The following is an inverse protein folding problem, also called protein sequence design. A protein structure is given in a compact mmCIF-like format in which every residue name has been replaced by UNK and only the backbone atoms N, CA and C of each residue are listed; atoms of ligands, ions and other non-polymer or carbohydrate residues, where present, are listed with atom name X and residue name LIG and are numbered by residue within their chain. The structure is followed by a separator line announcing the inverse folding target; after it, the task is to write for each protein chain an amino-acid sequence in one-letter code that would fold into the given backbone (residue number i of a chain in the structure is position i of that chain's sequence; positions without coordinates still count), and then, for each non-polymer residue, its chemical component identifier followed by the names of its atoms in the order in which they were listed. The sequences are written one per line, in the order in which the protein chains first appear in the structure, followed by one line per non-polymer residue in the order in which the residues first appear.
data_IF_264099044914
#
_entry.id   IF_264099044914
#
_cell.length_a   1.000
_cell.length_b   1.000
_cell.length_c   1.000
_cell.angle_alpha   90.00
_cell.angle_beta   90.00
_cell.angle_gamma   90.00
#
_symmetry.space_group_name_H-M   'P 1'
#
loop_
_entity.id
_entity.type
_entity.pdbx_description
1 polymer ?
#
# COMPACT_ATOMS: atom_id res chain seq x y z
N UNK A 1 -11.15 -7.40 -9.01
CA UNK A 1 -10.26 -6.94 -8.79
C UNK A 1 -9.40 -6.32 -10.30
N UNK A 2 -8.82 -5.51 -10.82
CA UNK A 2 -8.32 -5.06 -12.18
C UNK A 2 -6.36 -5.44 -12.17
N UNK A 3 -6.15 -5.63 -10.95
CA UNK A 3 -4.70 -6.11 -10.09
C UNK A 3 -4.50 -7.79 -11.41
N UNK A 4 -5.30 -8.37 -10.81
CA UNK A 4 -5.21 -9.58 -11.62
C UNK A 4 -6.51 -9.88 -12.50
N UNK A 5 -6.32 -10.24 -13.97
CA UNK A 5 -7.53 -9.75 -14.71
C UNK A 5 -7.91 -11.52 -15.38
N UNK A 6 -6.42 -12.47 -15.13
CA UNK A 6 -7.11 -13.44 -15.68
C UNK A 6 -8.25 -14.36 -14.34
N UNK A 7 -9.65 -14.88 -15.18
CA UNK A 7 -10.05 -15.95 -14.57
C UNK A 7 -9.91 -16.36 -13.71
N UNK A 8 -8.79 -17.51 -13.49
CA UNK A 8 -8.45 -18.55 -13.14
C UNK A 8 -7.87 -17.65 -11.64
N UNK A 9 -7.37 -16.72 -11.34
CA UNK A 9 -7.25 -15.74 -10.25
C UNK A 9 -7.99 -15.45 -9.28
N UNK A 10 -9.37 -16.27 -9.06
CA UNK A 10 -10.72 -15.73 -8.39
C UNK A 10 -9.98 -16.09 -6.83
N UNK A 11 -9.43 -16.85 -6.38
CA UNK A 11 -9.23 -17.32 -4.74
C UNK A 11 -8.15 -15.97 -4.42
N UNK A 12 -7.24 -16.10 -5.46
CA UNK A 12 -5.88 -15.07 -5.44
C UNK A 12 -6.74 -13.27 -4.79
N UNK A 13 -7.71 -13.20 -6.10
CA UNK A 13 -7.99 -11.57 -5.89
C UNK A 13 -8.77 -11.72 -4.46
N UNK A 14 -9.86 -12.62 -3.79
CA UNK A 14 -10.58 -12.76 -2.67
C UNK A 14 -8.96 -12.61 -1.71
N UNK A 15 -8.36 -13.18 -1.55
CA UNK A 15 -7.50 -12.94 -0.22
C UNK A 15 -6.62 -11.94 -0.65
N UNK A 16 -6.31 -11.58 -1.61
CA UNK A 16 -5.80 -10.00 -1.72
C UNK A 16 -6.67 -8.83 -1.39
N UNK A 17 -7.64 -9.30 -2.05
CA UNK A 17 -9.04 -7.96 -1.20
C UNK A 17 -9.07 -8.12 0.18
N UNK A 18 -8.68 -9.01 1.11
CA UNK A 18 -8.59 -8.94 2.59
C UNK A 18 -7.45 -8.62 3.19
N UNK A 19 -6.45 -8.56 1.96
CA UNK A 19 -5.15 -7.73 2.92
C UNK A 19 -5.43 -6.41 2.79
N UNK A 20 -6.11 -6.18 1.46
CA UNK A 20 -6.25 -4.39 0.93
C UNK A 20 -7.10 -4.33 1.97
N UNK A 21 -8.03 -4.44 2.87
CA UNK A 21 -9.25 -4.52 3.41
C UNK A 21 -8.22 -3.80 4.58
N UNK A 22 -7.25 -4.96 5.35
CA UNK A 22 -6.47 -4.72 6.20
C UNK A 22 -5.63 -3.64 6.33
N UNK A 23 -5.15 -2.98 5.03
CA UNK A 23 -4.44 -1.97 5.49
C UNK A 23 -4.44 -0.53 5.38
N UNK A 24 -6.25 -0.63 4.70
CA UNK A 24 -7.19 0.58 5.08
C UNK A 24 -7.44 0.45 6.75
N UNK A 25 -7.94 -0.17 6.82
CA UNK A 25 -7.89 -0.88 8.96
C UNK A 25 -7.19 -0.54 9.03
N UNK A 26 -5.69 -0.80 9.03
CA UNK A 26 -4.55 -0.42 9.97
C UNK A 26 -4.58 1.16 9.81
N UNK A 27 -4.21 1.20 8.11
CA UNK A 27 -4.23 3.18 8.27
C UNK A 27 -5.30 3.80 9.41
N UNK A 28 -6.67 3.62 9.53
CA UNK A 28 -7.43 4.31 10.34
C UNK A 28 -7.12 4.07 11.64
N UNK A 29 -6.60 3.16 11.82
CA UNK A 29 -5.81 2.73 13.48
C UNK A 29 -4.83 4.24 13.74
N UNK A 30 -4.24 4.19 12.65
CA UNK A 30 -2.81 5.16 12.80
C UNK A 30 -3.26 6.34 12.94
N UNK A 31 -4.20 7.29 11.47
CA UNK A 31 -4.08 8.32 11.74
C UNK A 31 -5.49 9.07 12.56
N UNK A 32 -6.70 8.12 12.99
CA UNK A 32 -7.73 8.72 13.47
C UNK A 32 -7.71 8.12 14.34
N UNK A 33 -8.07 6.81 14.68
CA UNK A 33 -8.67 6.64 16.19
C UNK A 33 -7.20 6.27 17.66
N UNK A 34 -5.90 5.50 17.05
CA UNK A 34 -5.30 5.17 18.30
C UNK A 34 -4.21 6.09 18.65
N UNK A 35 -4.07 6.42 20.22
CA UNK A 35 -3.14 7.27 20.64
C UNK A 35 -2.19 6.43 20.28
N UNK A 36 -0.60 7.74 20.40
CA UNK A 36 0.51 7.28 19.99
C UNK A 36 1.04 6.20 21.11
N UNK A 37 0.82 6.36 22.34
CA UNK A 37 1.47 5.24 22.88
C UNK A 37 0.62 3.89 22.74
N UNK A 38 -0.68 3.95 22.26
CA UNK A 38 -1.15 3.01 21.57
C UNK A 38 -0.68 1.97 20.43
N UNK A 39 -0.09 2.97 19.50
CA UNK A 39 0.31 2.90 18.39
C UNK A 39 1.76 2.34 18.20
N UNK A 40 2.69 2.88 19.34
CA UNK A 40 4.09 2.10 19.96
C UNK A 40 3.75 0.60 20.12
N UNK A 41 2.75 0.34 20.88
CA UNK A 41 2.42 -0.69 21.45
C UNK A 41 2.07 -1.40 20.48
N UNK A 42 0.98 -1.74 19.74
CA UNK A 42 0.52 -2.23 18.42
C UNK A 42 1.64 -2.21 17.91
N UNK A 43 2.62 -1.92 16.76
CA UNK A 43 3.42 -1.46 16.12
C UNK A 43 4.60 -2.57 16.52
N UNK A 44 4.90 -2.39 17.63
CA UNK A 44 5.62 -3.80 18.01
C UNK A 44 5.28 -4.92 18.36
N UNK A 45 3.82 -5.26 18.83
CA UNK A 45 3.12 -6.48 18.72
C UNK A 45 3.40 -7.02 17.03
N UNK A 46 2.84 -6.17 16.31
CA UNK A 46 2.65 -6.53 14.78
C UNK A 46 4.70 -6.57 14.36
N UNK A 47 5.45 -6.33 14.87
CA UNK A 47 6.67 -6.31 14.07
C UNK A 47 7.47 -7.53 14.62
N UNK A 48 6.61 -8.19 16.13
CA UNK A 48 7.40 -9.28 16.42
C UNK A 48 6.39 -10.48 16.15
N UNK A 49 5.20 -10.08 15.70
CA UNK A 49 4.25 -10.78 15.77
C UNK A 49 3.35 -11.49 17.25
N UNK A 50 3.54 -10.93 18.30
CA UNK A 50 3.63 -11.46 19.71
C UNK A 50 1.80 -11.84 19.82
N UNK A 51 1.27 -13.06 19.40
CA UNK A 51 0.36 -12.82 20.00
C UNK A 51 -0.30 -12.77 21.72
N UNK A 52 0.71 -13.03 22.34
CA UNK A 52 0.85 -12.83 24.14
C UNK A 52 0.35 -11.00 24.40
N UNK A 53 1.48 -10.73 23.72
CA UNK A 53 1.43 -9.29 24.15
C UNK A 53 0.56 -8.47 23.61
N UNK A 54 -0.29 -9.18 22.34
CA UNK A 54 -0.98 -8.64 21.74
C UNK A 54 -3.05 -8.43 22.94
N UNK A 55 -2.51 -9.12 23.97
CA UNK A 55 -3.91 -9.41 25.17
C UNK A 55 -3.92 -7.79 25.77
N UNK A 56 -2.47 -7.42 25.97
CA UNK A 56 -2.71 -6.07 26.66
C UNK A 56 -3.06 -5.12 25.57
N UNK A 57 -3.60 -5.01 24.34
CA UNK A 57 -3.80 -3.63 23.41
C UNK A 57 -5.01 -3.71 23.77
N UNK A 58 -5.76 -2.24 23.73
CA UNK A 58 -7.09 -2.08 23.78
C UNK A 58 -7.91 -3.39 22.94
N UNK A 59 -8.89 -3.29 23.07
CA UNK A 59 -9.74 -4.55 22.79
C UNK A 59 -9.97 -4.38 20.72
N UNK A 60 -10.21 -3.14 20.54
CA UNK A 60 -10.33 -2.70 18.76
C UNK A 60 -8.67 -3.33 18.35
N UNK A 61 -7.63 -3.08 18.75
CA UNK A 61 -6.57 -3.00 18.34
C UNK A 61 -6.15 -4.59 18.27
N UNK A 62 -6.69 -5.61 19.66
CA UNK A 62 -6.54 -6.60 19.62
C UNK A 62 -7.09 -7.65 19.12
N UNK A 63 -8.39 -7.18 18.49
CA UNK A 63 -9.41 -7.59 17.32
C UNK A 63 -9.23 -7.51 16.40
N UNK A 64 -8.36 -6.34 15.37
CA UNK A 64 -7.45 -5.65 14.40
C UNK A 64 -6.19 -6.87 14.36
N UNK A 65 -5.39 -7.54 15.33
CA UNK A 65 -4.35 -8.18 15.33
C UNK A 65 -4.72 -9.50 14.61
N UNK A 66 -5.76 -10.18 16.06
CA UNK A 66 -6.07 -11.79 16.20
C UNK A 66 -6.85 -12.09 14.63
N UNK A 67 -7.70 -10.92 13.73
CA UNK A 67 -8.41 -11.08 12.62
C UNK A 67 -7.01 -11.35 11.28
N UNK A 68 -6.26 -10.35 11.29
CA UNK A 68 -4.87 -10.01 10.62
C UNK A 68 -4.11 -11.09 10.96
N UNK A 69 -3.76 -11.89 11.85
CA UNK A 69 -3.02 -13.11 12.01
C UNK A 69 -3.56 -14.29 11.47
N UNK A 70 -5.31 -14.43 11.76
CA UNK A 70 -5.86 -15.19 10.92
C UNK A 70 -5.70 -15.16 9.98
N UNK A 71 -6.06 -14.01 8.84
CA UNK A 71 -5.77 -14.20 7.31
C UNK A 71 -4.56 -14.66 7.03
N UNK A 72 -3.46 -14.03 7.31
CA UNK A 72 -1.95 -14.10 7.32
C UNK A 72 -1.90 -15.42 7.11
N UNK A 73 -2.33 -15.97 8.23
CA UNK A 73 -2.53 -17.92 8.20
C UNK A 73 -2.57 -18.67 7.42
N UNK A 74 -4.21 -17.95 7.25
CA UNK A 74 -4.94 -18.50 5.97
C UNK A 74 -4.28 -18.62 4.77
N UNK A 75 -4.07 -17.18 4.08
CA UNK A 75 -3.36 -17.14 2.70
C UNK A 75 -1.79 -17.98 2.71
N UNK A 76 -1.34 -18.01 3.89
CA UNK A 76 0.13 -18.77 3.79
C UNK A 76 0.01 -20.02 3.75
N UNK A 77 -0.89 -21.08 3.96
CA UNK A 77 -1.50 -22.28 4.29
C UNK A 77 -1.81 -22.34 2.75
N UNK A 78 -2.66 -21.72 2.18
CA UNK A 78 -3.15 -21.64 0.71
C UNK A 78 -2.06 -22.01 -0.26
N UNK A 79 -1.21 -20.48 -0.10
CA UNK A 79 0.30 -21.10 -0.88
C UNK A 79 0.85 -21.61 -0.94
N UNK A 80 1.36 -21.99 0.74
CA UNK A 80 2.16 -23.59 1.05
C UNK A 80 1.32 -24.74 -0.01
N UNK A 81 -0.37 -25.05 0.27
CA UNK A 81 -0.87 -26.39 -0.30
C UNK A 81 -0.43 -26.05 -1.84
N UNK A 82 -0.46 -25.24 -2.40
CA UNK A 82 -0.64 -24.69 -3.82
C UNK A 82 0.84 -24.80 -4.22
N UNK A 83 1.49 -24.18 -3.76
CA UNK A 83 3.18 -24.19 -4.63
C UNK A 83 4.09 -24.20 -3.61
N UNK A 84 3.58 -25.26 -2.29
CA UNK A 84 4.97 -25.73 -1.77
C UNK A 84 5.70 -24.92 -1.04
N UNK A 85 5.87 -23.72 -0.98
CA UNK A 85 6.37 -22.66 0.08
C UNK A 85 5.61 -22.02 1.21
N UNK A 86 6.49 -21.67 2.23
CA UNK A 86 4.82 -21.28 3.39
C UNK A 86 5.14 -19.66 3.61
N UNK A 87 5.44 -18.59 2.71
CA UNK A 87 5.45 -17.51 2.76
C UNK A 87 5.52 -16.37 4.29
N UNK A 88 5.02 -16.88 5.26
CA UNK A 88 4.31 -16.31 6.41
C UNK A 88 5.41 -15.39 6.96
N UNK A 89 6.71 -16.01 7.03
CA UNK A 89 7.47 -14.79 7.09
C UNK A 89 7.52 -13.40 6.86
N UNK A 90 7.67 -13.65 5.15
CA UNK A 90 8.05 -12.44 4.38
C UNK A 90 6.42 -11.43 4.44
N UNK A 91 5.31 -12.40 4.59
CA UNK A 91 3.77 -11.60 4.66
C UNK A 91 3.73 -10.79 6.17
N UNK A 92 4.61 -11.19 7.18
CA UNK A 92 4.50 -10.82 8.12
C UNK A 92 5.63 -9.57 8.45
N UNK A 93 6.74 -9.99 7.83
CA UNK A 93 7.77 -8.88 7.48
C UNK A 93 7.06 -7.52 6.86
N UNK A 94 6.06 -7.88 5.97
CA UNK A 94 6.03 -6.92 5.02
C UNK A 94 4.74 -5.80 5.81
N UNK A 95 3.77 -6.33 6.73
CA UNK A 95 2.81 -5.87 7.67
C UNK A 95 3.84 -4.69 8.32
N UNK A 96 5.10 -5.59 9.68
CA UNK A 96 5.89 -4.61 10.31
C UNK A 96 6.67 -3.79 9.67
N UNK A 97 7.10 -3.43 8.37
CA UNK A 97 6.86 -2.34 8.09
C UNK A 97 6.38 -1.39 7.61
N UNK A 98 5.06 -2.00 6.73
CA UNK A 98 3.87 -0.97 6.96
C UNK A 98 3.73 -0.32 8.48
N UNK A 99 3.53 -0.75 9.61
CA UNK A 99 2.93 -0.24 10.63
C UNK A 99 4.16 0.39 11.06
N UNK A 100 5.35 -0.02 10.81
CA UNK A 100 6.55 1.15 11.27
C UNK A 100 6.70 2.04 10.81
N UNK A 101 6.09 2.24 9.34
CA UNK A 101 6.24 3.84 8.46
C UNK A 101 5.06 4.21 9.05
N UNK A 102 4.13 3.27 9.03
CA UNK A 102 2.55 4.78 9.93
C UNK A 102 3.25 5.05 11.26
N UNK A 103 3.67 4.81 11.75
CA UNK A 103 4.39 4.97 13.43
C UNK A 103 5.45 6.05 13.42
N UNK A 104 5.99 6.06 11.92
CA UNK A 104 7.14 7.47 11.85
C UNK A 104 6.08 8.33 11.39
N UNK A 105 5.00 8.42 10.55
CA UNK A 105 4.13 9.46 10.05
C UNK A 105 3.57 10.02 11.59
N UNK A 106 3.28 9.54 12.38
CA UNK A 106 2.65 9.50 13.69
C UNK A 106 3.29 9.75 14.69
N UNK A 107 4.50 10.09 14.42
CA UNK A 107 5.41 10.34 15.51
C UNK A 107 6.13 11.82 14.87
N UNK A 108 6.05 12.00 13.69
CA UNK A 108 6.33 13.78 12.93
C UNK A 108 5.08 14.29 13.61
N UNK A 109 4.02 14.19 13.33
CA UNK A 109 2.89 14.35 13.36
C UNK A 109 2.81 15.00 14.95
N UNK A 110 2.70 13.91 16.25
CA UNK A 110 2.86 14.11 17.54
C UNK A 110 3.94 15.24 17.94
N UNK A 111 5.02 15.25 17.53
CA UNK A 111 5.99 16.11 17.83
C UNK A 111 5.61 17.21 16.98
N UNK A 112 5.62 17.93 16.26
CA UNK A 112 5.32 18.88 15.27
C UNK A 112 6.92 19.04 14.69
N UNK A 113 7.88 17.76 14.31
CA UNK A 113 8.38 18.17 13.72
C UNK A 113 8.10 17.85 12.40
N UNK A 114 8.73 18.50 11.16
CA UNK A 114 8.84 18.52 10.08
C UNK A 114 9.86 17.79 9.00
N UNK A 115 9.72 16.65 8.67
CA UNK A 115 10.50 15.71 7.84
C UNK A 115 11.00 16.81 6.33
N UNK A 116 11.76 16.46 5.58
CA UNK A 116 11.92 17.20 4.56
C UNK A 116 11.25 16.34 3.73
N UNK A 117 10.88 17.12 2.67
CA UNK A 117 10.02 16.18 1.36
C UNK A 117 10.49 15.14 0.58
N UNK A 118 11.85 15.01 0.65
CA UNK A 118 12.39 13.50 0.36
C UNK A 118 12.20 12.29 1.36
N UNK A 119 12.55 12.68 2.71
CA UNK A 119 12.25 11.79 3.63
C UNK A 119 10.74 11.63 3.96
N UNK A 120 9.85 12.68 4.01
CA UNK A 120 8.61 12.21 3.60
C UNK A 120 8.18 11.43 2.89
N UNK A 121 8.82 11.66 1.92
CA UNK A 121 8.08 10.41 0.33
C UNK A 121 9.04 9.06 0.86
N UNK A 122 10.21 8.92 1.26
CA UNK A 122 10.89 7.86 1.17
C UNK A 122 10.10 7.07 2.17
N UNK A 123 9.38 7.66 3.20
CA UNK A 123 8.48 6.68 4.57
C UNK A 123 6.87 6.87 3.51
N UNK A 124 6.78 7.43 2.64
CA UNK A 124 5.24 7.92 2.45
C UNK A 124 5.27 6.72 1.19
N UNK A 125 6.02 6.34 0.72
CA UNK A 125 6.50 4.93 -0.29
C UNK A 125 6.38 3.79 0.30
N UNK A 126 6.48 3.60 1.56
CA UNK A 126 6.37 2.41 2.49
C UNK A 126 4.99 2.35 3.22
N UNK A 127 4.70 3.59 3.75
CA UNK A 127 3.20 3.87 4.43
C UNK A 127 1.92 3.75 3.33
N UNK A 128 2.28 4.15 2.02
CA UNK A 128 1.26 3.69 0.55
C UNK A 128 0.93 2.31 1.39
N UNK A 129 1.48 1.24 1.65
CA UNK A 129 0.90 -0.10 1.57
C UNK A 129 0.88 -1.15 0.10
N UNK A 130 1.32 -0.36 -0.53
CA UNK A 130 1.53 -1.16 -1.72
C UNK A 130 3.08 -2.37 -2.04
N UNK A 131 3.89 -2.38 -1.38
CA UNK A 131 4.52 -3.17 -1.11
C UNK A 131 4.20 -4.39 -0.35
N UNK A 132 3.01 -4.22 0.15
CA UNK A 132 1.78 -5.29 1.08
C UNK A 132 1.40 -5.76 0.38
N UNK A 133 0.39 -5.42 -0.29
CA UNK A 133 -0.03 -5.90 -1.46
C UNK A 133 0.80 -6.71 -2.54
N UNK A 134 1.54 -5.90 -3.32
CA UNK A 134 2.79 -6.78 -4.29
C UNK A 134 3.30 -8.17 -3.58
N UNK A 135 3.89 -7.86 -2.13
CA UNK A 135 4.49 -9.69 -1.64
C UNK A 135 3.01 -9.77 -1.38
N UNK A 136 2.38 -9.48 -1.15
CA UNK A 136 1.28 -10.74 -1.55
C UNK A 136 0.77 -11.58 -2.71
N UNK A 137 0.67 -10.61 -3.88
CA UNK A 137 0.59 -11.40 -5.20
C UNK A 137 1.45 -12.19 -5.55
N UNK A 138 2.59 -11.44 -5.43
CA UNK A 138 4.33 -12.53 -5.67
C UNK A 138 3.91 -13.96 -5.11
N UNK A 139 3.37 -13.87 -3.90
CA UNK A 139 3.18 -15.42 -3.32
C UNK A 139 1.92 -16.63 -3.85
N UNK A 140 0.66 -15.60 -3.80
CA UNK A 140 -0.50 -16.06 -4.09
C UNK A 140 -0.20 -16.50 -5.97
N UNK A 141 0.69 -15.91 -6.48
CA UNK A 141 1.16 -16.38 -7.60
C UNK A 141 2.11 -17.55 -7.94
N UNK A 142 2.97 -18.05 -6.80
CA UNK A 142 3.51 -19.28 -6.64
C UNK A 142 4.95 -18.60 -7.50
N UNK A 143 5.20 -17.52 -7.08
CA UNK A 143 6.71 -17.21 -6.86
C UNK A 143 8.11 -17.20 -6.38
N UNK A 144 7.59 -17.54 -4.90
CA UNK A 144 8.38 -17.38 -3.94
C UNK A 144 8.99 -19.11 -3.58
N UNK A 145 9.54 -19.83 -4.74
CA UNK A 145 10.28 -21.03 -4.51
C UNK A 145 11.89 -21.38 -4.37
N UNK A 146 12.13 -19.91 -4.57
CA UNK A 146 13.65 -19.72 -4.10
C UNK A 146 13.94 -19.09 -2.99
N UNK A 147 14.86 -18.91 -2.27
CA UNK A 147 15.22 -17.80 -0.94
C UNK A 147 15.75 -16.94 -1.85
N UNK A 148 16.40 -16.80 -3.24
CA UNK A 148 17.23 -15.38 -3.89
C UNK A 148 15.44 -14.73 -4.47
N UNK A 149 14.53 -15.53 -4.59
CA UNK A 149 13.33 -14.64 -5.41
C UNK A 149 12.82 -14.49 -3.93
N UNK A 150 12.49 -14.80 -2.63
CA UNK A 150 12.02 -14.35 -1.20
C UNK A 150 12.94 -13.35 -1.38
N UNK A 151 14.29 -12.98 -0.71
CA UNK A 151 14.99 -11.85 -0.71
C UNK A 151 15.14 -10.71 -1.47
N UNK A 152 15.04 -11.06 -3.00
CA UNK A 152 14.45 -10.01 -4.00
C UNK A 152 13.45 -9.12 -3.70
N UNK A 153 11.95 -10.07 -3.37
CA UNK A 153 10.48 -9.60 -2.80
C UNK A 153 10.54 -8.61 -1.93
N UNK A 154 11.27 -8.88 -0.71
CA UNK A 154 11.38 -9.15 0.62
C UNK A 154 11.82 -7.15 0.50
N UNK A 155 13.11 -7.01 -0.26
CA UNK A 155 14.00 -5.66 -0.38
C UNK A 155 13.34 -5.08 -1.47
N UNK A 156 12.01 -5.07 -1.44
CA UNK A 156 11.50 -3.94 -2.63
C UNK A 156 11.72 -3.43 -3.73
N UNK A 157 12.05 -4.37 -4.35
CA UNK A 157 12.93 -3.44 -6.00
C UNK A 157 12.25 -2.73 -6.86
N UNK A 158 12.77 -1.99 -7.58
CA UNK A 158 12.85 -0.47 -7.69
C UNK A 158 10.65 -1.77 -9.08
N UNK A 159 10.56 -2.25 -9.00
CA UNK A 159 9.44 -2.38 -9.45
C UNK A 159 8.12 -1.92 -8.22
N UNK A 160 8.43 -2.66 -7.12
CA UNK A 160 7.35 -2.39 -6.37
C UNK A 160 7.82 -1.14 -6.01
N UNK A 161 8.91 -0.62 -5.68
CA UNK A 161 9.11 0.67 -5.16
C UNK A 161 8.35 2.36 -6.04
N UNK A 162 8.68 1.58 -7.43
CA UNK A 162 7.68 2.26 -8.67
C UNK A 162 6.02 2.41 -8.67
N UNK A 163 5.48 1.48 -8.32
CA UNK A 163 4.33 1.78 -7.98
C UNK A 163 3.64 2.05 -6.83
N UNK A 164 4.57 1.50 -5.88
CA UNK A 164 4.00 2.41 -4.46
C UNK A 164 4.05 4.12 -4.93
N UNK A 165 5.80 4.67 -5.23
CA UNK A 165 5.72 5.69 -5.55
C UNK A 165 4.74 6.61 -6.39
N UNK A 166 4.35 5.65 -7.56
CA UNK A 166 2.81 6.35 -8.19
C UNK A 166 1.88 6.21 -7.34
N UNK A 167 1.84 5.22 -6.61
CA UNK A 167 0.35 5.74 -5.86
C UNK A 167 0.59 7.18 -4.45
N UNK A 168 1.62 6.87 -3.56
CA UNK A 168 1.70 7.65 -2.74
C UNK A 168 1.83 9.40 -3.49
N UNK A 169 2.53 9.34 -4.58
CA UNK A 169 2.53 11.03 -5.05
C UNK A 169 1.11 11.32 -5.91
N UNK A 170 0.13 10.34 -6.24
CA UNK A 170 -0.98 10.59 -6.84
C UNK A 170 -1.95 10.99 -5.87
N UNK A 171 -1.56 10.09 -4.60
CA UNK A 171 -2.58 10.22 -3.13
C UNK A 171 -2.28 11.93 -2.84
N UNK A 172 -1.12 11.84 -2.76
CA UNK A 172 -0.55 13.73 -2.30
C UNK A 172 -1.04 14.82 -3.33
N UNK A 173 -1.27 14.24 -4.52
CA UNK A 173 -1.71 15.28 -6.01
C UNK A 173 -2.84 15.46 -5.74
N UNK A 174 -3.82 14.31 -5.18
CA UNK A 174 -5.34 14.55 -4.71
C UNK A 174 -6.23 15.63 -3.86
N UNK A 175 -7.33 15.97 -4.21
CA UNK A 175 -8.21 16.82 -3.50
C UNK A 175 -8.93 16.13 -2.76
N UNK A 176 -9.26 15.18 -2.41
CA UNK A 176 -9.23 14.37 -1.32
C UNK A 176 -9.48 15.11 0.05
N UNK A 177 -10.69 15.68 0.40
CA UNK A 177 -11.03 16.51 1.71
C UNK A 177 -11.03 14.94 2.41
N UNK A 178 -9.74 15.27 3.96
CA UNK A 178 -10.19 14.65 4.77
C UNK A 178 -11.00 15.23 5.87
N UNK A 179 -12.29 14.75 5.81
CA UNK A 179 -13.24 15.55 6.75
C UNK A 179 -13.37 15.04 7.66
N UNK A 180 -12.20 14.18 8.54
CA UNK A 180 -12.11 13.79 9.72
C UNK A 180 -10.68 13.87 10.32
N UNK A 181 -9.73 13.96 9.68
CA UNK A 181 -8.58 14.13 9.98
C UNK A 181 -7.78 15.37 10.53
N UNK A 182 -8.79 16.58 10.41
CA UNK A 182 -8.33 17.66 10.52
C UNK A 182 -6.77 18.27 10.87
N UNK A 183 -6.26 17.89 9.51
CA UNK A 183 -4.87 17.92 9.28
C UNK A 183 -3.83 17.41 9.37
N UNK A 184 -4.10 16.00 9.81
CA UNK A 184 -3.20 15.60 10.46
C UNK A 184 -2.39 14.21 9.63
N UNK A 185 -2.98 14.09 8.29
CA UNK A 185 -2.10 13.57 7.27
C UNK A 185 -0.97 15.01 6.12
N UNK A 186 -0.08 14.23 6.27
CA UNK A 186 1.21 14.87 5.55
C UNK A 186 1.34 15.03 4.07
N UNK A 187 1.29 15.62 3.37
CA UNK A 187 2.12 15.66 1.98
C UNK A 187 3.46 16.09 1.43
N UNK A 188 3.78 15.22 0.10
CA UNK A 188 5.41 15.36 -0.36
C UNK A 188 4.80 17.58 -1.12
N UNK A 189 3.97 17.92 -1.56
CA UNK A 189 3.09 18.89 -1.84
C UNK A 189 3.84 19.73 -0.89
N UNK A 190 3.27 19.61 0.25
CA UNK A 190 3.30 20.60 1.69
C UNK A 190 4.52 20.50 2.00
N UNK A 191 5.39 19.47 2.40
CA UNK A 191 7.18 19.41 2.68
C UNK A 191 7.58 20.01 1.10
N UNK A 192 7.42 19.89 0.72
CA UNK A 192 8.15 20.61 -0.67
C UNK A 192 8.13 22.07 -0.69
N UNK A 193 6.78 22.44 -0.58
CA UNK A 193 6.48 24.17 0.08
C UNK A 193 7.46 24.40 0.76
N UNK A 194 6.81 23.98 2.21
CA UNK A 194 7.68 24.41 3.09
C UNK A 194 8.98 24.35 3.17
N UNK A 195 9.72 23.65 2.39
CA UNK A 195 11.07 23.59 2.43
C UNK A 195 11.37 24.38 1.52
N UNK A 196 11.10 25.28 0.04
CA UNK A 196 10.45 26.28 -1.12
C UNK A 196 10.22 27.43 -0.56
N UNK A 197 10.60 28.33 0.67
CA UNK A 197 9.83 29.72 0.74
C UNK A 197 9.66 30.45 -0.23
N UNK A 198 8.53 30.56 -0.89
CA UNK A 198 7.96 31.34 -2.03
C UNK A 198 7.57 30.62 -3.37
N UNK A 199 7.69 29.17 -3.20
CA UNK A 199 7.27 28.24 -4.28
C UNK A 199 5.82 28.49 -4.28
N UNK A 200 5.44 28.50 -5.30
CA UNK A 200 4.01 28.44 -5.71
C UNK A 200 3.31 26.91 -5.75
N UNK A 201 2.01 27.02 -5.21
CA UNK A 201 1.55 25.58 -5.06
C UNK A 201 1.40 24.73 -6.38
N UNK A 202 1.26 25.67 -7.83
CA UNK A 202 1.70 24.92 -9.15
C UNK A 202 2.95 24.40 -9.73
N UNK A 203 3.92 25.07 -8.74
CA UNK A 203 5.63 24.36 -9.51
C UNK A 203 5.42 23.42 -8.42
N UNK A 204 4.79 23.13 -7.00
CA UNK A 204 5.13 21.82 -6.30
C UNK A 204 4.34 20.63 -6.98
N UNK A 205 3.17 21.14 -7.46
CA UNK A 205 2.18 20.04 -8.05
C UNK A 205 2.81 19.71 -9.38
N UNK A 206 4.23 20.31 -10.36
CA UNK A 206 4.41 20.08 -11.02
C UNK A 206 6.15 18.85 -10.65
N UNK A 207 6.48 19.49 -10.03
CA UNK A 207 7.14 18.39 -9.11
C UNK A 207 7.13 17.40 -9.18
N UNK A 208 5.75 16.90 -8.46
CA UNK A 208 5.14 15.28 -8.23
C UNK A 208 4.86 15.43 -9.34
N UNK A 209 3.98 15.66 -10.62
CA UNK A 209 3.99 15.26 -11.68
C UNK A 209 5.27 14.43 -12.31
N UNK A 210 6.45 15.26 -12.55
CA UNK A 210 7.66 15.01 -12.48
C UNK A 210 8.00 14.02 -12.29
N UNK A 211 7.96 13.28 -10.48
CA UNK A 211 8.36 12.16 -10.04
C UNK A 211 7.69 11.14 -10.51
N UNK A 212 6.22 11.23 -10.37
CA UNK A 212 5.29 10.71 -10.89
C UNK A 212 5.87 9.89 -12.35
N UNK A 213 5.65 10.81 -13.36
CA UNK A 213 6.34 10.30 -14.77
C UNK A 213 7.93 9.79 -14.24
N UNK A 214 9.04 9.96 -13.63
CA UNK A 214 10.11 8.86 -13.31
C UNK A 214 9.56 7.72 -12.78
N UNK A 215 8.85 7.87 -12.23
CA UNK A 215 8.69 6.51 -11.35
C UNK A 215 7.58 5.61 -12.45
N UNK A 216 6.95 6.27 -13.36
CA UNK A 216 6.06 5.60 -14.52
C UNK A 216 7.50 4.94 -15.59
N UNK A 217 8.50 5.85 -15.90
CA UNK A 217 9.62 5.11 -16.78
C UNK A 217 10.42 3.76 -16.19
N UNK A 218 10.90 4.54 -14.65
CA UNK A 218 11.19 3.04 -14.12
C UNK A 218 10.32 1.85 -14.05
N UNK A 219 9.30 2.24 -13.74
CA UNK A 219 8.26 0.96 -13.38
C UNK A 219 7.98 0.17 -15.21
N UNK A 220 8.23 0.77 -16.47
CA UNK A 220 8.17 0.12 -17.46
C UNK A 220 9.91 -0.57 -18.11
N UNK A 221 10.65 0.37 -17.16
CA UNK A 221 12.06 0.08 -17.63
C UNK A 221 11.99 -1.66 -16.83
N UNK A 222 11.80 -1.54 -15.58
CA UNK A 222 11.64 -3.07 -14.89
C UNK A 222 10.88 -4.04 -15.56
N UNK A 223 9.34 -3.87 -15.95
CA UNK A 223 8.81 -4.87 -17.27
C UNK A 223 9.34 -4.92 -18.22
N UNK A 224 9.63 -4.23 -19.13
CA UNK A 224 10.38 -4.37 -20.43
C UNK A 224 11.64 -5.47 -20.63
N UNK A 225 12.99 -5.07 -19.53
CA UNK A 225 14.46 -4.80 -19.57
C UNK A 225 14.64 -5.98 -18.41
N UNK A 226 13.87 -6.24 -17.45
CA UNK A 226 14.56 -6.52 -16.12
C UNK A 226 13.22 -8.08 -16.22
N UNK A 227 14.32 -9.37 -15.90
CA UNK A 227 12.87 -10.31 -16.17
C UNK A 227 13.66 -11.26 -14.71
N UNK A 228 13.90 -11.12 -13.77
CA UNK A 228 14.26 -11.53 -12.64
C UNK A 228 12.01 -12.29 -12.24
N UNK A 229 11.41 -11.59 -12.58
CA UNK A 229 10.18 -11.65 -12.56
C UNK A 229 9.15 -12.34 -13.62
N UNK A 230 8.27 -13.05 -13.00
CA UNK A 230 7.35 -13.40 -14.47
C UNK A 230 6.65 -12.34 -14.82
N UNK A 231 6.26 -12.76 -16.50
CA UNK A 231 5.20 -11.86 -17.20
C UNK A 231 3.87 -11.46 -16.27
N UNK A 232 3.11 -12.52 -15.38
CA UNK A 232 2.13 -12.02 -14.65
C UNK A 232 2.23 -11.69 -13.23
N UNK A 233 3.64 -11.41 -12.80
CA UNK A 233 3.63 -10.27 -11.80
C UNK A 233 4.00 -8.93 -11.85
N UNK A 234 4.72 -8.96 -13.84
CA UNK A 234 5.28 -7.77 -13.54
C UNK A 234 3.76 -7.04 -14.05
N UNK A 235 3.03 -7.86 -14.81
CA UNK A 235 1.57 -7.19 -15.37
C UNK A 235 0.46 -6.53 -13.86
N UNK A 236 0.97 -7.62 -12.64
CA UNK A 236 0.23 -7.44 -11.81
C UNK A 236 0.68 -5.84 -11.52
N UNK A 237 2.03 -5.70 -11.18
CA UNK A 237 2.71 -4.45 -10.73
C UNK A 237 2.23 -3.14 -11.87
N UNK A 238 2.12 -3.36 -13.01
CA UNK A 238 1.77 -2.16 -14.19
C UNK A 238 0.24 -2.09 -14.17
N UNK A 239 -0.62 -3.01 -13.45
CA UNK A 239 -2.29 -2.93 -13.66
C UNK A 239 -2.83 -2.17 -12.31
N UNK A 240 -1.58 -2.32 -11.11
CA UNK A 240 -1.77 -1.76 -10.22
C UNK A 240 -2.04 -0.33 -9.94
N UNK A 241 -0.66 0.15 -10.53
CA UNK A 241 -0.02 1.08 -11.08
C UNK A 241 -0.88 1.79 -11.96
N UNK A 242 -1.76 1.76 -12.85
CA UNK A 242 -2.85 2.00 -13.31
C UNK A 242 -4.02 2.03 -12.92
N UNK A 243 -4.14 1.51 -11.88
CA UNK A 243 -5.63 1.47 -10.96
C UNK A 243 -5.31 3.11 -10.27
N UNK A 244 -4.18 3.78 -10.26
CA UNK A 244 -4.04 4.48 -9.14
C UNK A 244 -4.59 5.29 -9.52
N UNK A 245 -4.49 6.44 -10.77
CA UNK A 245 -5.66 7.89 -11.13
C UNK A 245 -6.51 7.95 -11.19
N UNK A 246 -7.11 6.25 -11.54
CA UNK A 246 -8.91 5.95 -10.99
C UNK A 246 -9.43 6.24 -9.90
N UNK A 247 -8.54 6.11 -9.09
CA UNK A 247 -8.95 5.82 -7.27
C UNK A 247 -8.63 7.22 -6.67
N UNK A 248 -7.63 8.09 -7.22
CA UNK A 248 -7.06 9.47 -6.33
C UNK A 248 -8.13 10.71 -7.32
N UNK A 249 -8.40 10.02 -8.28
CA UNK A 249 -9.03 11.43 -8.99
C UNK A 249 -10.31 11.79 -8.69
N UNK A 250 -10.72 12.61 -7.45
CA UNK A 250 -11.72 13.12 -6.81
C UNK A 250 -12.36 14.30 -7.79
N UNK A 251 -13.94 13.87 -7.39
CA UNK A 251 -14.38 15.47 -7.78
C UNK A 251 -14.63 16.26 -7.05
N UNK A 252 -15.17 17.70 -7.41
CA UNK A 252 -14.97 18.90 -6.38
C UNK A 252 -15.98 18.31 -5.58
N UNK A 253 -16.86 17.11 -5.23
CA UNK A 253 -18.02 16.58 -4.34
C UNK A 253 -17.61 15.50 -3.68
N UNK A 254 -15.68 15.22 -3.77
CA UNK A 254 -15.41 14.26 -2.89
C UNK A 254 -15.68 12.91 -3.75
N UNK A 255 -16.70 12.89 -4.78
CA UNK A 255 -16.67 11.59 -5.37
C UNK A 255 -16.09 10.82 -6.42
N UNK A 256 -15.39 9.84 -6.62
CA UNK A 256 -15.20 9.19 -8.23
C UNK A 256 -15.85 8.28 -8.99
N UNK A 257 -16.67 9.52 -9.72
CA UNK A 257 -18.08 9.26 -10.68
C UNK A 257 -17.31 8.05 -11.49
N UNK A 258 -16.08 8.13 -12.08
CA UNK A 258 -15.26 7.02 -12.91
C UNK A 258 -15.38 5.97 -12.69
N UNK A 259 -14.70 5.57 -11.07
CA UNK A 259 -14.42 4.65 -10.67
C UNK A 259 -15.96 4.12 -10.22
N UNK A 260 -16.33 4.69 -10.11
CA UNK A 260 -18.13 4.07 -9.94
C UNK A 260 -18.83 3.58 -11.08
N UNK A 261 -18.53 4.67 -12.10
CA UNK A 261 -19.21 3.50 -13.37
C UNK A 261 -18.64 2.74 -13.60
N UNK A 262 -17.52 2.37 -13.88
CA UNK A 262 -16.61 1.62 -14.17
C UNK A 262 -16.84 0.25 -13.28
N UNK A 263 -17.02 0.33 -11.80
CA UNK A 263 -17.67 -1.06 -10.63
C UNK A 263 -18.94 -1.36 -11.50
N UNK A 264 -20.15 -0.27 -11.48
CA UNK A 264 -21.23 -0.06 -12.01
C UNK A 264 -21.21 -1.62 -13.46
N UNK A 265 -20.43 -0.98 -14.23
CA UNK A 265 -20.27 -1.59 -15.47
C UNK A 265 -19.48 -2.98 -15.50
N UNK A 266 -18.28 -3.30 -14.95
CA UNK A 266 -17.94 -4.16 -14.75
C UNK A 266 -18.67 -5.64 -13.97
N UNK A 267 -19.46 -5.12 -12.91
CA UNK A 267 -19.79 -5.86 -11.58
C UNK A 267 -20.99 -6.01 -11.61
N UNK A 268 -22.16 -4.81 -12.55
CA UNK A 268 -23.64 -5.30 -12.50
C UNK A 268 -24.08 -5.29 -14.01
N UNK A 269 -23.82 -4.57 -14.88
CA UNK A 269 -24.37 -4.57 -16.30
C UNK A 269 -23.78 -5.70 -16.99
N UNK A 270 -24.86 -6.29 -17.66
CA UNK A 270 -24.48 -7.58 -18.48
C UNK A 270 -24.39 -6.83 -20.03
N UNK A 271 -23.35 -7.50 -20.92
CA UNK A 271 -23.19 -7.08 -22.02
C UNK A 271 -24.26 -7.55 -23.18
N UNK A 272 -25.11 -6.69 -23.48
CA UNK A 272 -26.10 -7.16 -24.75
C UNK A 272 -25.17 -8.18 -25.88
N UNK A 273 -26.09 -9.79 -25.64
CA UNK A 273 -25.55 -10.34 -26.76
C UNK A 273 -25.73 -9.85 -28.27
#
# INVERSE_FOLDING_TARGET
MATLKDSNWSEQRIDLTKSISFIYLIDDIFDVHGTLDELILFTEVIKRWDISAAEQLPDYMTTCFKALDNVTNEISYKVYKQHGWNPVNSLRKAWGSLCSAFLVEGRWFASGQLPSAEEYLENGIVSSGVHVVLVHVFFLLGHGLTGEAVELVNSYPPIISSSATILRLWDDLGTAKDEDQDGHDGSYIEYYMKENEGCKVENAREQVKQKISEAWKQLNKECLFRKPFSSTFTDACLNLARMVPLMYNYDHKQRLPVLECLVNSLLTETVPQ
#
